data_IF_559996597905
#
_entry.id   IF_559996597905
#
_cell.length_a   1.000
_cell.length_b   1.000
_cell.length_c   1.000
_cell.angle_alpha   90.00
_cell.angle_beta   90.00
_cell.angle_gamma   90.00
#
_symmetry.space_group_name_H-M   'P 1'
#
loop_
_entity.id
_entity.type
_entity.pdbx_description
1 polymer ?
#
# COMPACT_ATOMS: atom_id res chain seq x y z
N UNK A 1 0.93 -25.77 8.56
CA UNK A 1 -0.28 -26.24 7.59
C UNK A 1 -0.60 -24.87 6.63
N UNK A 2 0.19 -24.26 5.41
CA UNK A 2 0.92 -25.74 4.77
C UNK A 2 2.11 -24.36 3.91
N UNK A 3 3.48 -24.83 3.99
CA UNK A 3 4.43 -24.22 3.53
C UNK A 3 4.57 -24.40 1.92
N UNK A 4 4.44 -23.80 0.90
CA UNK A 4 4.80 -24.17 -0.67
C UNK A 4 6.28 -22.87 -0.92
N UNK A 5 7.57 -23.99 -0.75
CA UNK A 5 8.67 -23.31 -0.77
C UNK A 5 8.73 -24.35 -2.46
N UNK A 6 8.91 -22.47 -2.76
CA UNK A 6 9.53 -22.44 -4.44
C UNK A 6 10.68 -22.97 -5.31
N UNK A 7 11.20 -23.94 -4.93
CA UNK A 7 12.29 -24.85 -5.71
C UNK A 7 12.53 -24.45 -7.04
N UNK A 8 13.78 -23.93 -7.22
CA UNK A 8 14.52 -23.97 -8.48
C UNK A 8 14.71 -25.04 -9.20
N UNK A 9 14.89 -25.55 -10.49
CA UNK A 9 15.22 -26.28 -11.26
C UNK A 9 16.43 -26.73 -11.26
N UNK A 10 17.22 -28.06 -10.01
CA UNK A 10 18.59 -28.82 -10.71
C UNK A 10 18.95 -28.88 -11.67
N UNK A 11 19.83 -28.70 -12.44
CA UNK A 11 20.24 -29.48 -13.86
C UNK A 11 20.53 -30.97 -13.50
N UNK A 12 19.56 -31.86 -14.03
CA UNK A 12 20.00 -32.80 -13.89
C UNK A 12 21.19 -33.80 -14.57
N UNK A 13 21.43 -35.23 -14.47
CA UNK A 13 22.50 -35.77 -14.49
C UNK A 13 23.06 -35.78 -16.13
N UNK A 14 24.38 -35.67 -16.50
CA UNK A 14 24.59 -36.36 -17.76
C UNK A 14 24.40 -37.65 -18.23
N UNK A 15 23.34 -38.14 -18.54
CA UNK A 15 24.01 -39.40 -19.69
C UNK A 15 24.58 -39.22 -20.68
N UNK A 16 25.85 -40.18 -20.21
CA UNK A 16 26.68 -40.33 -20.79
C UNK A 16 26.16 -41.56 -22.80
N UNK A 17 25.92 -40.88 -23.61
CA UNK A 17 25.59 -41.63 -24.41
C UNK A 17 26.32 -42.81 -24.92
N UNK A 18 27.09 -43.71 -25.57
CA UNK A 18 27.30 -44.54 -25.99
C UNK A 18 27.85 -44.00 -27.50
N UNK A 19 29.07 -43.58 -27.97
CA UNK A 19 30.02 -43.43 -28.89
C UNK A 19 30.13 -44.42 -29.58
N UNK A 20 28.64 -44.39 -30.55
CA UNK A 20 28.78 -45.24 -31.46
C UNK A 20 30.30 -45.33 -32.69
N UNK A 21 30.88 -46.66 -32.52
CA UNK A 21 32.15 -46.78 -33.49
C UNK A 21 31.57 -46.56 -34.83
N UNK A 22 31.58 -45.44 -35.65
CA UNK A 22 31.00 -45.33 -37.07
C UNK A 22 32.29 -45.76 -37.98
N UNK A 23 32.99 -46.64 -38.73
CA UNK A 23 34.08 -46.66 -38.94
C UNK A 23 34.27 -45.35 -40.10
N UNK A 24 35.14 -44.25 -39.31
CA UNK A 24 35.69 -43.05 -40.64
C UNK A 24 36.72 -43.88 -41.63
N UNK A 25 36.08 -44.61 -42.67
CA UNK A 25 37.11 -44.48 -43.69
C UNK A 25 37.41 -43.71 -43.41
N UNK A 26 39.08 -43.40 -43.55
CA UNK A 26 39.60 -42.11 -44.03
C UNK A 26 39.64 -42.04 -45.60
N UNK A 27 39.11 -41.32 -46.34
CA UNK A 27 38.56 -40.88 -47.04
C UNK A 27 39.96 -41.15 -47.92
N UNK A 28 40.35 -42.29 -48.96
CA UNK A 28 42.01 -42.56 -49.58
C UNK A 28 42.46 -41.36 -50.06
N UNK A 29 43.71 -40.87 -50.35
CA UNK A 29 44.28 -39.73 -50.66
C UNK A 29 43.75 -39.67 -52.38
N UNK A 30 42.65 -38.70 -52.21
CA UNK A 30 42.75 -38.20 -53.77
C UNK A 30 43.60 -37.44 -54.24
N UNK A 31 43.51 -37.64 -55.89
CA UNK A 31 44.88 -36.90 -56.47
C UNK A 31 45.14 -35.75 -55.83
N UNK A 32 46.04 -34.86 -56.50
CA UNK A 32 46.56 -33.69 -55.76
C UNK A 32 45.63 -32.54 -56.10
N UNK A 33 44.74 -32.63 -56.55
CA UNK A 33 43.63 -31.85 -56.77
C UNK A 33 42.68 -31.84 -56.20
N UNK A 34 42.12 -33.15 -55.51
CA UNK A 34 41.07 -33.06 -54.06
C UNK A 34 41.58 -32.90 -52.89
N UNK A 35 43.16 -32.98 -52.78
CA UNK A 35 43.47 -31.83 -51.74
C UNK A 35 43.39 -30.36 -51.99
N UNK A 36 44.09 -30.18 -52.98
CA UNK A 36 43.78 -28.54 -53.31
C UNK A 36 42.27 -28.34 -52.92
N UNK A 37 41.38 -28.76 -53.51
CA UNK A 37 40.27 -29.00 -52.92
C UNK A 37 39.49 -28.70 -51.39
N UNK A 38 39.95 -30.00 -50.74
CA UNK A 38 39.95 -29.77 -49.37
C UNK A 38 40.76 -28.79 -48.52
N UNK A 39 41.61 -28.18 -49.05
CA UNK A 39 42.41 -27.15 -48.15
C UNK A 39 41.85 -25.68 -48.27
N UNK A 40 41.13 -25.31 -49.96
CA UNK A 40 40.05 -25.02 -50.16
C UNK A 40 38.68 -24.66 -49.34
N UNK A 41 38.41 -25.78 -49.18
CA UNK A 41 37.47 -26.08 -48.53
C UNK A 41 37.19 -25.56 -46.98
N UNK A 42 38.22 -26.11 -46.10
CA UNK A 42 38.88 -26.04 -45.00
C UNK A 42 39.12 -24.81 -44.88
N UNK A 43 39.57 -23.86 -45.94
CA UNK A 43 39.96 -22.23 -45.65
C UNK A 43 38.73 -21.48 -45.32
N UNK A 44 37.93 -21.76 -46.33
CA UNK A 44 36.68 -21.24 -46.75
C UNK A 44 36.19 -21.63 -45.36
N UNK A 45 35.59 -22.85 -44.64
CA UNK A 45 35.34 -22.91 -43.21
C UNK A 45 35.73 -22.20 -41.94
N UNK A 46 37.36 -22.14 -42.02
CA UNK A 46 37.91 -21.47 -40.97
C UNK A 46 37.31 -19.40 -41.26
N UNK A 47 37.27 -19.19 -42.75
CA UNK A 47 36.86 -17.72 -42.43
C UNK A 47 35.35 -17.67 -41.91
N UNK A 48 34.61 -18.68 -42.26
CA UNK A 48 32.87 -18.74 -41.81
C UNK A 48 33.38 -18.18 -40.17
N UNK A 49 33.81 -19.50 -40.01
CA UNK A 49 34.06 -19.73 -38.07
C UNK A 49 34.70 -18.76 -37.70
N UNK A 50 35.60 -17.95 -38.15
CA UNK A 50 35.73 -16.41 -37.35
C UNK A 50 35.23 -15.14 -37.62
N UNK A 51 34.71 -15.31 -38.46
CA UNK A 51 33.36 -14.32 -38.64
C UNK A 51 32.21 -14.73 -37.35
N UNK A 52 31.85 -16.07 -37.43
CA UNK A 52 31.09 -16.45 -36.40
C UNK A 52 31.78 -15.69 -34.66
N UNK A 53 32.47 -15.97 -34.81
CA UNK A 53 33.50 -15.90 -33.87
C UNK A 53 33.47 -14.11 -33.15
N UNK A 54 33.84 -13.73 -34.28
CA UNK A 54 33.91 -12.03 -34.19
C UNK A 54 32.35 -11.29 -33.62
N UNK A 55 31.46 -12.10 -34.69
CA UNK A 55 30.11 -11.93 -34.01
C UNK A 55 29.46 -12.56 -32.73
N UNK A 56 29.61 -13.21 -32.46
CA UNK A 56 29.85 -13.53 -30.84
C UNK A 56 30.38 -12.48 -29.85
N UNK A 57 31.69 -12.46 -30.42
CA UNK A 57 32.41 -11.24 -28.93
C UNK A 57 31.78 -10.40 -29.24
N UNK A 58 30.52 -9.86 -30.22
CA UNK A 58 30.33 -8.64 -30.02
C UNK A 58 28.88 -8.37 -29.04
N UNK A 59 28.62 -9.61 -29.64
CA UNK A 59 27.22 -9.68 -28.57
C UNK A 59 27.29 -10.27 -27.06
N UNK A 60 28.20 -10.98 -27.00
CA UNK A 60 28.66 -11.16 -25.66
C UNK A 60 28.96 -9.82 -24.93
N UNK A 61 29.90 -8.82 -25.43
CA UNK A 61 30.24 -7.28 -25.02
C UNK A 61 28.91 -6.44 -24.87
N UNK A 62 27.90 -6.62 -25.79
CA UNK A 62 26.56 -5.70 -25.49
C UNK A 62 25.90 -6.54 -24.33
N UNK A 63 25.69 -7.62 -24.24
CA UNK A 63 25.10 -8.32 -22.87
C UNK A 63 25.82 -7.91 -21.54
N UNK A 64 27.22 -8.14 -21.73
CA UNK A 64 28.10 -7.33 -20.50
C UNK A 64 27.80 -5.89 -20.23
N UNK A 65 27.37 -5.09 -21.01
CA UNK A 65 27.01 -3.66 -21.39
C UNK A 65 25.84 -3.65 -20.43
N UNK A 66 24.75 -4.41 -20.68
CA UNK A 66 23.21 -4.39 -20.32
C UNK A 66 23.41 -4.78 -18.71
N UNK A 67 24.52 -6.23 -18.26
CA UNK A 67 24.31 -6.36 -17.53
C UNK A 67 25.13 -5.61 -16.15
N UNK A 68 26.22 -4.84 -16.90
CA UNK A 68 26.51 -3.39 -15.83
C UNK A 68 25.55 -2.30 -15.56
N UNK A 69 24.77 -2.25 -16.44
CA UNK A 69 23.87 -1.10 -16.35
C UNK A 69 22.27 -1.30 -14.94
N UNK A 70 22.10 -2.90 -15.22
CA UNK A 70 20.96 -3.16 -14.47
C UNK A 70 21.51 -3.68 -13.46
N UNK A 71 23.19 -3.76 -12.81
CA UNK A 71 23.75 -3.90 -11.71
C UNK A 71 23.97 -2.52 -11.23
N UNK A 72 24.30 -1.30 -11.46
CA UNK A 72 24.22 0.12 -11.66
C UNK A 72 22.74 0.48 -10.99
N UNK A 73 21.74 -0.35 -11.50
CA UNK A 73 19.94 0.19 -10.67
C UNK A 73 20.06 -0.63 -10.12
N UNK A 74 20.39 -1.46 -10.31
CA UNK A 74 20.14 -2.42 -8.53
C UNK A 74 20.84 -1.50 -7.38
N UNK A 75 21.96 -1.90 -7.59
CA UNK A 75 22.75 -0.82 -6.71
C UNK A 75 21.99 0.53 -6.17
N UNK A 76 21.65 1.63 -7.17
CA UNK A 76 21.06 2.49 -6.94
C UNK A 76 19.25 2.23 -6.07
N UNK A 77 18.86 1.46 -6.58
CA UNK A 77 17.47 0.98 -5.76
C UNK A 77 17.58 0.36 -4.67
N UNK A 78 19.01 -0.14 -4.35
CA UNK A 78 19.63 -1.07 -2.71
C UNK A 78 19.37 0.25 -1.80
N UNK A 79 20.35 0.93 -2.35
CA UNK A 79 21.05 2.40 -1.75
C UNK A 79 20.15 3.68 -1.32
N UNK A 80 18.77 3.18 -2.29
CA UNK A 80 17.69 4.88 -2.07
C UNK A 80 17.45 4.65 -0.53
N UNK A 81 17.80 5.63 0.05
CA UNK A 81 17.07 5.56 1.42
C UNK A 81 15.67 5.00 1.08
N UNK A 82 15.31 4.02 1.94
CA UNK A 82 13.66 3.86 2.24
C UNK A 82 13.81 4.86 3.39
N UNK A 83 13.17 6.01 3.33
CA UNK A 83 12.91 7.19 4.19
C UNK A 83 11.76 6.23 5.53
N UNK A 84 12.69 6.20 6.78
CA UNK A 84 12.09 4.91 7.56
C UNK A 84 10.82 6.20 7.89
N UNK A 85 10.01 6.80 7.00
CA UNK A 85 8.79 7.12 7.45
C UNK A 85 8.27 6.33 8.73
N UNK A 86 8.43 7.09 9.64
CA UNK A 86 7.50 5.94 11.19
C UNK A 86 6.25 5.97 10.43
N UNK A 87 5.85 4.81 10.51
CA UNK A 87 4.70 4.38 10.04
C UNK A 87 3.71 3.77 11.61
N UNK A 88 2.47 4.60 11.85
CA UNK A 88 1.87 4.11 12.82
C UNK A 88 0.86 3.03 12.68
N UNK A 89 0.75 2.01 13.24
CA UNK A 89 0.42 0.74 12.40
C UNK A 89 -0.81 0.95 12.89
N UNK A 90 -2.12 0.41 12.35
CA UNK A 90 -3.03 0.75 12.47
C UNK A 90 -3.52 -0.52 14.39
N UNK A 91 -4.24 0.48 15.02
CA UNK A 91 -4.59 -0.08 16.13
C UNK A 91 -5.51 -1.19 16.10
N UNK A 92 -4.60 -2.30 17.20
CA UNK A 92 -5.28 -3.50 16.96
C UNK A 92 -6.80 -3.55 18.14
N UNK A 93 -7.73 -4.31 17.84
CA UNK A 93 -8.84 -4.05 18.75
C UNK A 93 -8.87 -4.42 20.22
N UNK A 94 -8.05 -4.80 20.46
CA UNK A 94 -7.36 -4.66 22.00
C UNK A 94 -7.05 -3.86 22.95
N UNK A 95 -7.12 -2.77 21.88
CA UNK A 95 -6.28 -1.55 22.49
C UNK A 95 -7.36 -0.18 22.25
N UNK A 96 -8.74 -0.50 23.51
CA UNK A 96 -9.86 0.12 24.08
C UNK A 96 -9.47 1.95 24.37
N UNK A 97 -8.37 1.96 24.11
CA UNK A 97 -7.99 3.26 24.54
C UNK A 97 -8.16 4.40 23.20
N UNK A 98 -8.08 4.09 21.73
CA UNK A 98 -8.64 4.73 20.46
C UNK A 98 -9.38 4.67 19.95
N UNK A 99 -10.42 5.37 20.81
CA UNK A 99 -11.82 5.18 20.02
C UNK A 99 -11.40 5.14 18.82
N UNK A 100 -12.54 4.51 17.39
CA UNK A 100 -12.17 4.58 16.40
C UNK A 100 -12.52 5.55 15.22
N UNK A 101 -11.06 6.47 15.12
CA UNK A 101 -11.37 7.36 14.47
C UNK A 101 -10.47 8.75 15.62
N UNK A 102 -9.77 9.05 16.64
CA UNK A 102 -9.39 9.79 17.63
C UNK A 102 -7.80 8.87 16.94
N UNK A 103 -7.13 10.12 15.94
CA UNK A 103 -5.91 9.81 15.63
C UNK A 103 -4.82 11.32 16.00
N UNK A 104 -5.38 11.81 17.00
CA UNK A 104 -4.96 12.94 17.88
C UNK A 104 -3.34 12.44 18.73
N UNK A 105 -3.88 11.15 19.08
CA UNK A 105 -2.58 11.05 19.96
C UNK A 105 -1.62 10.55 19.09
N UNK A 106 -1.69 9.82 17.93
CA UNK A 106 -0.99 9.58 17.13
C UNK A 106 0.06 10.73 16.45
N UNK A 107 -1.18 11.68 15.77
CA UNK A 107 -0.43 13.11 15.27
C UNK A 107 0.17 13.98 16.40
N UNK A 108 0.19 13.90 17.71
CA UNK A 108 1.14 14.44 18.72
C UNK A 108 2.31 13.96 18.49
N UNK A 109 2.70 12.45 17.95
CA UNK A 109 3.90 11.84 17.74
C UNK A 109 4.76 11.68 16.33
N UNK A 110 4.08 12.61 15.47
CA UNK A 110 4.90 13.03 14.46
C UNK A 110 5.98 14.67 14.29
N UNK A 111 6.76 13.93 13.99
CA UNK A 111 8.07 14.63 14.20
C UNK A 111 7.66 16.67 13.80
N UNK A 112 6.71 16.92 12.44
CA UNK A 112 6.51 17.88 12.26
C UNK A 112 5.72 18.79 13.18
N UNK A 113 5.00 18.10 14.49
CA UNK A 113 4.62 18.80 15.49
C UNK A 113 5.30 18.51 16.80
N UNK A 114 6.39 18.96 16.73
CA UNK A 114 7.16 18.87 18.19
C UNK A 114 7.30 19.92 18.66
N UNK A 115 7.02 20.34 19.67
CA UNK A 115 6.93 21.60 20.56
C UNK A 115 6.28 21.79 21.78
N UNK A 116 6.13 22.51 22.50
CA UNK A 116 5.29 23.11 23.49
C UNK A 116 3.38 22.73 23.11
N UNK A 117 3.91 23.69 21.94
CA UNK A 117 2.35 23.05 21.19
C UNK A 117 1.73 22.22 20.32
N UNK A 118 2.13 20.79 20.95
CA UNK A 118 2.60 19.94 19.95
C UNK A 118 0.93 19.37 19.80
N UNK A 119 0.46 19.45 21.11
CA UNK A 119 -1.35 19.10 20.76
C UNK A 119 -2.31 19.79 19.93
N UNK A 120 -2.07 21.31 20.48
CA UNK A 120 -2.94 22.22 19.53
C UNK A 120 -2.32 21.75 18.04
N UNK A 121 -1.54 21.80 17.39
CA UNK A 121 -1.25 21.55 16.31
C UNK A 121 -1.74 20.06 16.06
N UNK A 122 -1.40 19.30 16.76
CA UNK A 122 -2.25 17.59 16.01
C UNK A 122 -3.36 18.34 16.09
N UNK A 123 -4.44 18.60 17.27
CA UNK A 123 -6.29 19.40 17.00
C UNK A 123 -5.88 20.02 16.04
N UNK A 124 -5.54 20.69 15.43
CA UNK A 124 -5.71 21.55 14.06
C UNK A 124 -5.23 20.85 12.57
N UNK A 125 -4.69 19.95 12.98
CA UNK A 125 -4.21 18.87 11.60
C UNK A 125 -5.15 18.29 11.70
N UNK A 126 -5.63 17.17 12.74
CA UNK A 126 -6.71 16.52 12.69
C UNK A 126 -8.41 17.32 12.12
N UNK A 127 -8.51 18.23 12.50
CA UNK A 127 -9.38 19.29 12.02
C UNK A 127 -9.90 19.51 10.81
N UNK A 128 -8.50 19.96 10.22
CA UNK A 128 -8.17 19.83 8.74
C UNK A 128 -8.53 19.01 7.82
N UNK A 129 -7.95 17.71 8.51
CA UNK A 129 -7.82 16.60 7.44
C UNK A 129 -9.27 16.15 7.56
N UNK A 130 -10.08 16.19 8.31
CA UNK A 130 -11.84 16.07 8.69
C UNK A 130 -12.73 16.75 7.75
N UNK A 131 -12.09 18.39 7.88
CA UNK A 131 -13.22 19.31 6.78
C UNK A 131 -12.85 18.94 5.77
N UNK A 132 -11.36 18.68 4.79
CA UNK A 132 -11.36 18.21 3.47
C UNK A 132 -11.71 16.46 3.20
N UNK A 133 -12.09 15.84 4.41
CA UNK A 133 -12.43 14.45 4.05
C UNK A 133 -14.27 14.98 3.77
N UNK A 134 -14.95 16.02 4.51
CA UNK A 134 -15.90 15.92 4.30
C UNK A 134 -16.70 17.10 2.90
N UNK A 135 -15.59 17.56 2.55
CA UNK A 135 -15.61 18.25 1.33
C UNK A 135 -15.62 17.33 0.27
N UNK A 136 -14.61 16.68 0.00
CA UNK A 136 -14.44 15.17 -0.54
C UNK A 136 -15.26 14.62 -1.21
N UNK A 137 -16.44 14.11 0.36
CA UNK A 137 -17.59 13.26 -0.06
C UNK A 137 -18.49 14.23 -1.01
N UNK A 138 -18.61 15.19 -0.93
CA UNK A 138 -19.50 16.08 -1.54
C UNK A 138 -18.87 16.09 -2.97
N UNK A 139 -17.62 16.37 -3.72
CA UNK A 139 -17.23 16.89 -4.61
C UNK A 139 -17.33 15.11 -5.43
N UNK A 140 -16.89 14.03 -4.71
CA UNK A 140 -16.94 12.59 -5.36
C UNK A 140 -18.26 12.03 -5.31
N UNK A 141 -19.06 12.90 -4.94
CA UNK A 141 -20.63 12.51 -4.61
C UNK A 141 -20.72 10.88 -4.16
N UNK A 142 -20.09 11.21 -3.23
CA UNK A 142 -20.27 9.56 -2.06
C UNK A 142 -21.67 9.19 -1.72
N UNK A 143 -22.49 8.28 -1.67
CA UNK A 143 -23.81 8.30 -0.43
C UNK A 143 -23.61 8.13 0.43
N UNK A 144 -24.25 8.71 0.97
CA UNK A 144 -24.35 8.96 2.78
C UNK A 144 -25.06 7.57 3.65
N UNK A 145 -25.81 7.04 2.77
CA UNK A 145 -27.18 6.13 3.30
C UNK A 145 -26.26 4.88 3.17
N UNK A 146 -25.70 4.53 2.37
CA UNK A 146 -24.31 3.06 2.59
C UNK A 146 -23.81 3.30 3.46
N UNK A 147 -23.31 1.90 3.84
CA UNK A 147 -22.44 1.71 5.49
C UNK A 147 -20.92 1.59 4.62
N UNK A 148 -19.73 2.11 5.38
CA UNK A 148 -18.95 1.77 5.40
C UNK A 148 -18.22 0.65 4.67
N UNK A 149 -18.96 -0.28 5.26
CA UNK A 149 -18.08 -2.23 4.94
C UNK A 149 -18.47 -2.09 3.56
N UNK A 150 -19.85 -1.90 2.64
CA UNK A 150 -20.21 -1.91 1.61
C UNK A 150 -18.88 -1.34 0.32
N UNK A 151 -18.51 0.05 0.82
CA UNK A 151 -18.25 0.49 -0.09
C UNK A 151 -16.26 0.93 0.34
N UNK A 152 -15.90 0.27 1.19
CA UNK A 152 -14.54 0.54 1.57
C UNK A 152 -13.26 0.24 0.88
N UNK A 153 -13.72 -1.14 -0.26
CA UNK A 153 -13.09 -1.10 -1.20
C UNK A 153 -13.50 -0.18 -2.74
N UNK A 154 -13.93 0.43 -2.84
CA UNK A 154 -14.24 1.55 -3.82
C UNK A 154 -13.43 2.16 -4.62
N UNK A 155 -13.33 2.37 -5.85
CA UNK A 155 -12.34 3.51 -6.48
C UNK A 155 -12.63 4.62 -5.44
N UNK A 156 -13.75 5.45 -5.47
CA UNK A 156 -14.06 6.33 -4.90
C UNK A 156 -13.23 6.33 -3.32
N UNK A 157 -13.84 5.66 -2.54
CA UNK A 157 -12.75 5.58 -1.37
C UNK A 157 -11.60 5.55 -1.34
N UNK A 158 -10.45 4.58 -2.52
CA UNK A 158 -9.51 4.59 -2.67
C UNK A 158 -8.72 6.03 -3.09
N UNK A 159 -9.40 6.68 -4.02
CA UNK A 159 -8.96 8.37 -4.99
C UNK A 159 -8.73 9.19 -3.62
N UNK A 160 -10.03 9.21 -2.26
CA UNK A 160 -9.90 10.19 -1.50
C UNK A 160 -9.10 9.81 -0.26
N UNK A 161 -7.99 8.53 -0.44
CA UNK A 161 -7.21 8.30 0.74
C UNK A 161 -6.10 8.78 0.40
N UNK A 162 -6.02 8.66 -1.39
CA UNK A 162 -5.36 9.43 -2.15
C UNK A 162 -5.04 11.08 -2.14
N UNK A 163 -6.33 11.27 -1.96
CA UNK A 163 -6.23 12.98 -2.24
C UNK A 163 -5.98 14.04 -0.84
N UNK A 164 -6.43 13.04 0.35
CA UNK A 164 -6.19 13.22 1.66
C UNK A 164 -4.64 13.11 1.69
N UNK A 165 -3.98 12.29 1.32
CA UNK A 165 -2.59 12.53 1.68
C UNK A 165 -1.67 13.28 0.60
N UNK A 166 -2.18 13.92 -0.49
CA UNK A 166 -2.07 15.13 -1.31
C UNK A 166 -1.86 16.25 -0.04
N UNK A 167 -3.01 16.61 -0.01
CA UNK A 167 -3.42 17.93 1.03
C UNK A 167 -3.31 17.71 2.25
N UNK A 168 -3.07 16.66 2.98
CA UNK A 168 -2.69 16.32 4.36
C UNK A 168 -1.44 15.66 4.79
N UNK A 169 -0.24 16.04 4.45
CA UNK A 169 1.38 15.56 4.08
C UNK A 169 1.34 14.37 5.67
N UNK A 170 0.95 14.64 6.77
CA UNK A 170 0.60 13.90 8.24
C UNK A 170 0.24 12.94 7.87
N UNK A 171 -0.74 13.06 6.99
CA UNK A 171 -1.33 11.28 6.82
C UNK A 171 -0.62 10.74 6.10
N UNK A 172 0.81 11.15 5.70
CA UNK A 172 2.02 9.74 5.15
C UNK A 172 2.03 8.78 6.45
N UNK A 173 2.09 9.62 7.02
CA UNK A 173 2.75 8.84 8.85
C UNK A 173 2.00 7.46 9.11
N UNK A 174 0.61 7.22 8.32
CA UNK A 174 -0.07 5.91 9.03
C UNK A 174 -0.15 5.01 8.09
N UNK A 175 0.24 3.88 8.45
CA UNK A 175 -0.02 2.69 7.73
C UNK A 175 -1.23 2.10 7.15
N UNK A 176 -1.11 1.59 5.34
CA UNK A 176 -2.41 1.42 4.23
C UNK A 176 -3.30 2.39 4.72
N UNK A 177 -3.31 3.83 5.18
CA UNK A 177 -4.53 4.81 5.04
C UNK A 177 -5.50 4.57 6.31
N UNK A 178 -4.83 3.81 7.24
CA UNK A 178 -6.11 3.34 8.33
C UNK A 178 -6.72 4.64 8.89
N UNK A 179 -5.96 5.95 8.99
CA UNK A 179 -6.35 6.33 9.84
C UNK A 179 -7.16 7.84 9.12
N UNK A 180 -6.81 7.40 7.63
CA UNK A 180 -8.25 8.38 6.56
C UNK A 180 -9.13 7.24 6.58
N UNK A 181 -9.09 6.28 6.42
CA UNK A 181 -10.37 5.18 6.52
C UNK A 181 -10.97 5.12 7.42
N UNK A 182 -10.54 5.52 9.20
CA UNK A 182 -11.19 6.09 9.91
C UNK A 182 -11.83 7.13 10.05
N UNK A 183 -11.04 8.22 9.45
CA UNK A 183 -12.37 9.11 9.43
C UNK A 183 -13.22 9.07 8.48
N UNK A 184 -12.93 8.49 7.58
CA UNK A 184 -14.14 8.22 6.37
C UNK A 184 -15.12 7.57 7.07
N UNK A 185 -15.00 6.87 8.07
CA UNK A 185 -15.86 5.80 8.91
C UNK A 185 -16.56 6.59 9.53
N UNK A 186 -16.24 7.39 10.37
CA UNK A 186 -16.94 8.15 11.12
C UNK A 186 -17.34 9.15 10.85
N UNK A 187 -17.32 9.87 9.75
CA UNK A 187 -18.23 10.60 9.04
C UNK A 187 -19.29 9.52 8.43
N UNK A 188 -19.21 8.90 8.02
CA UNK A 188 -20.58 8.15 7.19
C UNK A 188 -21.26 7.68 8.39
N UNK A 189 -21.03 7.02 9.72
CA UNK A 189 -21.71 7.08 10.42
C UNK A 189 -22.25 7.97 11.59
N UNK A 190 -21.86 8.92 11.59
CA UNK A 190 -22.30 10.21 12.06
C UNK A 190 -23.67 10.74 10.85
N UNK A 191 -23.01 10.78 9.64
CA UNK A 191 -24.13 11.46 8.57
C UNK A 191 -25.34 10.42 8.39
N UNK A 192 -25.16 9.27 9.07
CA UNK A 192 -26.64 8.27 8.90
C UNK A 192 -27.06 8.47 9.99
N UNK A 193 -26.42 8.81 11.41
CA UNK A 193 -26.59 8.75 12.76
C UNK A 193 -27.58 10.11 12.28
N UNK A 194 -27.01 11.36 11.85
CA UNK A 194 -27.88 12.85 11.66
C UNK A 194 -28.95 12.37 11.12
N UNK A 195 -29.20 12.16 9.40
CA UNK A 195 -30.22 11.93 8.70
C UNK A 195 -31.08 10.75 9.55
N UNK A 196 -30.94 9.70 10.13
CA UNK A 196 -32.42 9.28 10.97
C UNK A 196 -32.75 9.89 11.80
N UNK A 197 -31.96 10.75 12.68
CA UNK A 197 -32.60 11.31 13.68
C UNK A 197 -33.35 12.78 12.53
N UNK A 198 -33.10 13.12 11.81
CA UNK A 198 -33.96 13.84 10.88
C UNK A 198 -35.23 13.36 10.25
N UNK A 199 -34.53 12.19 10.14
CA UNK A 199 -36.51 11.41 9.17
C UNK A 199 -37.22 11.13 10.56
N UNK A 200 -36.98 11.10 11.86
CA UNK A 200 -37.78 10.62 13.21
C UNK A 200 -37.96 12.41 13.59
N UNK A 201 -37.67 13.22 13.72
CA UNK A 201 -37.91 14.59 14.13
C UNK A 201 -39.58 15.31 12.99
N UNK A 202 -39.26 14.88 11.44
CA UNK A 202 -39.88 15.67 10.77
C UNK A 202 -41.39 14.33 11.14
N UNK A 203 -41.07 12.65 11.36
CA UNK A 203 -42.06 12.09 11.74
C UNK A 203 -42.78 12.32 12.94
N UNK A 204 -42.08 12.87 13.64
CA UNK A 204 -42.58 13.56 15.02
C UNK A 204 -43.71 14.95 15.54
N UNK A 205 -43.42 15.56 13.93
CA UNK A 205 -44.08 16.91 14.37
C UNK A 205 -45.95 16.43 14.23
N UNK A 206 -46.09 15.57 14.35
CA UNK A 206 -47.40 14.90 14.52
C UNK A 206 -47.77 14.07 15.72
N UNK A 207 -47.18 14.03 16.42
CA UNK A 207 -47.71 12.98 17.64
C UNK A 207 -46.32 13.09 19.00
N UNK A 208 -47.28 13.61 19.86
CA UNK A 208 -47.78 13.67 21.43
C UNK A 208 -46.48 14.33 22.01
N UNK A 209 -47.07 15.09 22.87
CA UNK A 209 -46.54 15.56 23.73
C UNK A 209 -46.37 14.99 25.04
N UNK A 210 -45.12 13.95 25.17
CA UNK A 210 -44.80 13.79 26.29
C UNK A 210 -45.04 14.53 27.53
N UNK A 211 -46.40 14.51 28.20
CA UNK A 211 -46.49 15.39 29.33
C UNK A 211 -45.72 14.71 30.21
N UNK A 212 -44.33 15.20 30.48
CA UNK A 212 -43.43 14.90 31.55
C UNK A 212 -44.38 15.49 33.00
N UNK A 213 -44.66 14.18 33.22
CA UNK A 213 -45.02 14.24 35.32
C UNK A 213 -44.10 15.04 35.88
N UNK A 214 -44.06 16.18 36.27
CA UNK A 214 -43.12 16.62 37.41
C UNK A 214 -43.45 16.19 38.54
N UNK A 215 -42.25 15.54 38.63
CA UNK A 215 -42.41 14.84 40.50
C UNK A 215 -41.90 15.96 41.20
N UNK A 216 -42.84 15.87 41.98
CA UNK A 216 -42.89 17.13 42.94
C UNK A 216 -41.80 17.10 44.12
N UNK A 217 -41.76 18.08 44.06
CA UNK A 217 -40.54 18.64 44.59
C UNK A 217 -40.94 18.92 45.57
N UNK A 218 -40.79 18.49 47.18
CA UNK A 218 -41.27 18.57 48.45
C UNK A 218 -40.24 19.90 48.87
N UNK A 219 -40.74 20.94 49.73
CA UNK A 219 -40.40 21.94 50.00
C UNK A 219 -40.02 21.56 51.45
N UNK A 220 -38.49 21.15 51.73
CA UNK A 220 -37.57 20.94 52.96
C UNK A 220 -38.42 22.13 53.99
N UNK A 221 -38.68 21.65 55.26
CA UNK A 221 -38.77 22.87 56.48
C UNK A 221 -38.93 23.84 56.85
N UNK A 222 -40.17 24.82 56.83
CA UNK A 222 -40.28 25.44 57.95
C UNK A 222 -38.91 25.43 58.88
N UNK A 223 -37.92 26.65 58.99
CA UNK A 223 -37.00 26.61 59.73
C UNK A 223 -37.97 27.43 61.28
N UNK A 224 -38.58 26.73 62.41
CA UNK A 224 -39.04 27.54 63.18
C UNK A 224 -37.68 27.65 64.59
N UNK A 225 -36.60 28.21 64.13
CA UNK A 225 -36.33 28.76 65.71
C UNK A 225 -36.40 30.13 66.57
N UNK A 226 -37.14 29.75 67.70
CA UNK A 226 -37.76 31.18 68.71
C UNK A 226 -36.50 31.49 69.21
N UNK A 227 -36.37 32.49 69.50
CA UNK A 227 -36.03 32.94 70.98
C UNK A 227 -35.45 31.83 72.15
N UNK A 228 -34.10 32.48 72.46
CA UNK A 228 -33.79 32.01 73.96
C UNK A 228 -32.47 32.34 74.24
N UNK A 229 -31.56 33.47 74.99
CA UNK A 229 -31.75 34.41 75.40
C UNK A 229 -30.87 36.02 75.40
#
# INVERSE_FOLDING_TARGET
MSDTENRSPSPGPQTAATRGKKNAQTPKPGGIKDLKLQLADAHNRIVELVERAETAEKATADIRAELAEALKALDAAKNKPRESIMRFPKPRKTDDKIGMGDITACLELVPDFEGEDSEARADTAYKAAQRFIRGLFVALQLDRTEKYIDVRYSEKITKMCSLVKKECPYMKFFADDWATRALIRQYMRNSRAAAAKRGSAESATGGRVRKRQRTSYKPLGEIDDEEEE
#
